data_IF_928602816614
#
_entry.id   IF_928602816614
#
_cell.length_a   1.000
_cell.length_b   1.000
_cell.length_c   1.000
_cell.angle_alpha   90.00
_cell.angle_beta   90.00
_cell.angle_gamma   90.00
#
_symmetry.space_group_name_H-M   'P 1'
#
loop_
_entity.id
_entity.type
_entity.pdbx_description
1 polymer ?
#
# COMPACT_ATOMS: atom_id res chain seq x y z
N UNK A 1 34.27 -8.80 -0.23
CA UNK A 1 33.82 -7.94 -0.66
C UNK A 1 32.72 -7.62 -0.93
N UNK A 2 31.74 -7.32 0.38
CA UNK A 2 30.05 -7.19 0.06
C UNK A 2 29.99 -6.16 -0.98
N UNK A 3 29.52 -5.99 -2.17
CA UNK A 3 29.00 -4.79 -2.32
C UNK A 3 27.48 -4.63 -1.70
N UNK A 4 27.70 -3.89 -1.04
CA UNK A 4 26.22 -3.07 -0.52
C UNK A 4 26.00 -2.34 -1.92
N UNK A 5 24.89 -2.87 -2.35
CA UNK A 5 24.05 -2.05 -3.47
C UNK A 5 23.51 -1.21 -2.80
N UNK A 6 23.26 0.01 -2.56
CA UNK A 6 22.67 1.36 -1.93
C UNK A 6 21.36 1.22 -2.19
N UNK A 7 20.57 0.43 -2.62
CA UNK A 7 19.54 0.04 -2.73
C UNK A 7 18.46 0.35 -1.87
N UNK A 8 17.71 0.92 -1.36
CA UNK A 8 16.54 0.75 -0.32
C UNK A 8 15.53 -0.06 -0.51
N UNK A 9 15.30 -0.80 0.44
CA UNK A 9 14.14 -1.91 0.21
C UNK A 9 12.76 -1.07 -0.19
N UNK A 10 12.46 -2.04 -1.26
CA UNK A 10 11.36 -1.96 -1.59
C UNK A 10 10.10 -2.11 -0.83
N UNK A 11 9.16 -1.41 0.12
CA UNK A 11 8.14 -1.47 0.52
C UNK A 11 6.76 -1.24 -0.26
N UNK A 12 6.42 -2.70 -0.92
CA UNK A 12 5.36 -2.55 -1.74
C UNK A 12 4.28 -2.33 -0.69
N UNK A 13 2.74 -2.84 -1.51
CA UNK A 13 1.38 -2.61 -0.97
C UNK A 13 1.28 -3.82 -0.34
N UNK A 14 0.32 -3.83 1.06
CA UNK A 14 -0.09 -4.90 1.53
C UNK A 14 -1.32 -5.44 1.22
N UNK A 15 -1.71 -6.04 1.21
CA UNK A 15 -3.63 -6.14 1.70
C UNK A 15 -3.42 -7.40 2.52
N UNK A 16 -4.88 -7.48 4.06
CA UNK A 16 -5.34 -8.42 4.78
C UNK A 16 -6.18 -9.57 3.98
N UNK A 17 -5.65 -10.57 4.36
CA UNK A 17 -6.48 -11.48 4.06
C UNK A 17 -8.09 -11.31 4.18
N UNK A 18 -8.13 -10.70 5.05
CA UNK A 18 -9.58 -10.54 5.44
C UNK A 18 -10.35 -9.98 4.31
N UNK A 19 -9.65 -8.98 3.82
CA UNK A 19 -10.70 -8.22 2.83
C UNK A 19 -9.83 -8.98 1.19
N UNK A 20 -9.32 -10.09 1.17
CA UNK A 20 -9.13 -10.54 -0.45
C UNK A 20 -10.28 -10.75 -1.16
N UNK A 21 -11.58 -10.90 -0.64
CA UNK A 21 -12.66 -11.25 -1.17
C UNK A 21 -13.34 -10.02 -2.19
N UNK A 22 -13.06 -9.05 -2.03
CA UNK A 22 -12.81 -7.44 -2.14
C UNK A 22 -11.77 -7.39 -3.72
N UNK A 23 -10.77 -8.29 -4.06
CA UNK A 23 -9.95 -8.25 -5.04
C UNK A 23 -10.36 -8.58 -6.27
N UNK A 24 -9.93 -8.11 -7.94
CA UNK A 24 -10.53 -8.40 -8.74
C UNK A 24 -9.75 -9.58 -9.39
N UNK A 25 -8.36 -9.82 -9.44
CA UNK A 25 -7.58 -10.79 -9.41
C UNK A 25 -6.69 -11.35 -8.12
N UNK A 26 -6.27 -12.47 -7.59
CA UNK A 26 -5.59 -13.47 -7.39
C UNK A 26 -4.59 -13.93 -8.21
N UNK A 27 -3.42 -13.90 -8.06
CA UNK A 27 -2.55 -14.87 -8.51
C UNK A 27 -1.38 -15.20 -7.75
N UNK A 28 -0.60 -16.48 -7.96
CA UNK A 28 0.26 -16.97 -7.00
C UNK A 28 2.08 -16.57 -7.55
N UNK A 29 2.67 -15.89 -6.72
CA UNK A 29 4.24 -15.64 -6.71
C UNK A 29 5.07 -16.78 -6.21
N UNK A 30 6.09 -16.70 -6.83
CA UNK A 30 7.73 -17.20 -6.13
C UNK A 30 8.31 -16.62 -5.03
N UNK A 31 7.47 -17.23 -3.80
CA UNK A 31 7.38 -16.64 -2.74
C UNK A 31 8.73 -15.79 -2.00
N UNK A 32 7.94 -14.96 -1.61
CA UNK A 32 9.14 -13.31 -1.21
C UNK A 32 9.15 -13.47 0.14
N UNK A 33 10.00 -13.82 0.93
CA UNK A 33 10.07 -13.39 2.49
C UNK A 33 10.60 -11.94 2.47
N UNK A 34 9.29 -11.49 3.09
CA UNK A 34 9.55 -10.13 3.99
C UNK A 34 9.93 -10.14 5.64
N UNK A 35 11.01 -9.06 5.67
CA UNK A 35 10.92 -8.72 6.95
C UNK A 35 10.30 -8.25 7.45
N UNK A 36 9.67 -8.37 8.55
CA UNK A 36 8.70 -7.07 9.50
C UNK A 36 9.66 -6.52 10.81
N UNK A 37 8.99 -5.78 11.36
CA UNK A 37 10.10 -4.46 11.71
C UNK A 37 10.34 -5.29 13.44
N UNK A 38 9.51 -6.45 13.15
CA UNK A 38 10.15 -6.91 14.94
C UNK A 38 11.23 -8.32 14.65
N UNK A 39 11.97 -8.18 13.19
CA UNK A 39 13.20 -9.30 12.82
C UNK A 39 12.65 -10.64 11.95
N UNK A 40 11.18 -11.11 12.47
CA UNK A 40 10.46 -12.26 11.78
C UNK A 40 10.10 -11.94 10.61
N UNK A 41 10.53 -13.18 9.85
CA UNK A 41 10.31 -12.97 7.93
C UNK A 41 9.23 -13.87 7.83
N UNK A 42 8.57 -13.29 7.07
CA UNK A 42 7.01 -13.81 6.70
C UNK A 42 7.31 -14.35 5.29
N UNK A 43 6.97 -15.44 4.86
CA UNK A 43 6.92 -16.09 3.21
C UNK A 43 5.50 -15.41 2.70
N UNK A 44 5.58 -14.51 1.63
CA UNK A 44 4.58 -14.04 0.84
C UNK A 44 4.61 -14.67 -0.15
N UNK A 45 3.28 -15.41 -0.75
CA UNK A 45 3.07 -16.74 -1.58
C UNK A 45 1.84 -16.44 -2.86
N UNK A 46 1.23 -14.80 -2.37
CA UNK A 46 0.27 -14.30 -3.30
C UNK A 46 0.23 -12.66 -3.23
N UNK A 47 -0.56 -12.58 -4.55
CA UNK A 47 -0.43 -11.16 -4.80
C UNK A 47 -1.94 -10.87 -5.78
N UNK A 48 -2.55 -9.71 -6.01
CA UNK A 48 -3.61 -9.40 -5.95
C UNK A 48 -3.67 -7.72 -7.15
N UNK A 49 -4.44 -7.92 -7.24
CA UNK A 49 -4.93 -6.40 -7.75
C UNK A 49 -5.87 -5.96 -7.44
N UNK A 50 -5.92 -4.26 -6.77
CA UNK A 50 -7.34 -3.89 -6.37
C UNK A 50 -7.59 -2.55 -6.80
N UNK A 51 -8.54 -2.26 -7.04
CA UNK A 51 -9.17 -0.91 -6.73
C UNK A 51 -8.96 0.62 -5.96
N UNK A 52 -8.33 0.77 -5.81
CA UNK A 52 -8.42 2.05 -5.02
C UNK A 52 -9.64 2.97 -4.95
N UNK A 53 -10.70 3.34 -4.76
CA UNK A 53 -11.05 4.77 -4.38
C UNK A 53 -10.66 5.42 -3.35
N UNK A 54 -10.65 6.58 -3.59
CA UNK A 54 -10.53 7.49 -2.34
C UNK A 54 -10.85 9.00 -2.74
N UNK A 55 -11.58 9.48 -1.94
CA UNK A 55 -12.61 10.57 -2.40
C UNK A 55 -12.63 10.98 -3.90
N UNK A 56 -12.87 9.85 -4.72
CA UNK A 56 -12.97 10.06 -6.30
C UNK A 56 -11.56 10.11 -6.70
N UNK A 57 -10.19 9.98 -6.56
CA UNK A 57 -9.38 9.64 -7.01
C UNK A 57 -9.13 8.04 -7.01
N UNK A 58 -9.09 7.59 -7.96
CA UNK A 58 -8.97 5.93 -8.36
C UNK A 58 -7.99 5.44 -8.86
N UNK A 59 -7.68 4.60 -7.98
CA UNK A 59 -6.16 3.75 -8.84
C UNK A 59 -6.41 2.19 -8.94
N UNK A 60 -5.38 1.76 -9.90
CA UNK A 60 -5.35 0.14 -9.68
C UNK A 60 -4.10 -0.34 -8.94
N UNK A 61 -3.75 -0.86 -8.09
CA UNK A 61 -2.84 -1.63 -6.89
C UNK A 61 -3.17 -2.48 -7.16
N UNK A 62 -1.58 -3.04 -7.20
CA UNK A 62 -0.55 -4.78 -7.11
C UNK A 62 -0.64 -4.45 -5.34
N UNK A 63 -0.90 -5.58 -4.84
CA UNK A 63 -0.69 -5.67 -3.54
C UNK A 63 -0.33 -6.96 -2.99
N UNK A 64 1.01 -7.51 -2.05
CA UNK A 64 0.98 -8.77 -1.90
C UNK A 64 0.15 -8.82 -0.38
N UNK A 65 -0.43 -10.21 -0.43
CA UNK A 65 -1.55 -10.84 0.30
C UNK A 65 -0.86 -10.69 1.79
N UNK A 66 -0.27 -10.19 2.99
CA UNK A 66 0.29 -10.12 3.85
C UNK A 66 -0.81 -9.97 5.61
N UNK A 67 -0.12 -10.87 6.56
CA UNK A 67 -1.06 -10.75 7.54
C UNK A 67 -0.82 -9.65 8.58
N UNK A 68 -2.00 -8.75 8.60
CA UNK A 68 -2.06 -7.53 9.00
C UNK A 68 -3.19 -6.98 9.67
N UNK A 69 -2.76 -6.44 10.96
CA UNK A 69 -4.22 -5.58 11.33
C UNK A 69 -5.45 -5.20 10.45
N UNK A 70 -4.28 -3.99 9.89
CA UNK A 70 -4.86 -3.18 8.76
C UNK A 70 -5.04 -4.04 7.62
N UNK A 71 -6.56 -3.48 7.26
CA UNK A 71 -6.77 -3.64 5.60
C UNK A 71 -6.17 -3.78 4.52
N UNK A 72 -5.43 -2.59 4.65
CA UNK A 72 -4.38 -2.35 3.48
C UNK A 72 -3.14 -1.37 4.13
N UNK A 73 -1.87 -1.61 3.60
CA UNK A 73 -1.23 -0.61 3.79
C UNK A 73 -0.55 -0.47 2.53
N UNK A 74 -0.78 0.81 1.75
CA UNK A 74 0.05 1.77 0.74
C UNK A 74 1.42 2.13 1.23
N UNK A 75 2.34 1.24 0.60
CA UNK A 75 3.82 1.18 0.81
C UNK A 75 4.30 2.14 -0.24
N UNK A 76 5.73 2.27 -0.33
CA UNK A 76 6.54 3.14 -0.53
C UNK A 76 6.42 3.32 -2.29
N UNK A 77 6.10 2.14 -2.84
CA UNK A 77 5.71 2.01 -4.44
C UNK A 77 4.50 2.82 -5.02
N UNK A 78 3.57 2.78 -4.12
CA UNK A 78 2.57 3.58 -3.92
C UNK A 78 3.01 4.78 -4.17
N UNK A 79 3.55 5.40 -2.42
CA UNK A 79 3.90 6.61 -2.76
C UNK A 79 4.58 7.30 -3.74
N UNK A 80 5.03 6.79 -3.81
CA UNK A 80 6.43 7.45 -5.08
C UNK A 80 5.43 7.41 -6.22
N UNK A 81 4.30 6.99 -6.30
CA UNK A 81 3.81 6.92 -8.13
C UNK A 81 2.53 8.03 -8.19
N UNK A 82 2.33 7.79 -6.76
CA UNK A 82 1.07 8.65 -6.24
C UNK A 82 1.11 10.33 -5.82
N UNK A 83 2.47 10.28 -4.91
CA UNK A 83 3.44 11.44 -4.71
C UNK A 83 1.53 12.04 -3.61
N UNK A 84 1.40 11.64 -2.63
CA UNK A 84 0.52 12.21 -2.18
C UNK A 84 1.27 13.36 -1.37
N UNK A 85 0.80 14.29 -1.43
CA UNK A 85 1.02 15.67 -0.57
C UNK A 85 0.49 16.04 1.23
N UNK A 86 1.47 15.51 2.28
CA UNK A 86 0.88 15.40 3.43
C UNK A 86 0.33 17.29 4.26
N UNK A 87 -0.48 17.52 4.33
CA UNK A 87 -0.49 18.70 5.12
C UNK A 87 -1.24 18.26 6.88
N UNK A 88 0.20 18.18 7.59
CA UNK A 88 0.13 18.28 9.05
C UNK A 88 -0.90 18.99 9.96
N UNK A 89 -0.87 20.49 9.56
CA UNK A 89 -1.70 20.87 10.02
C UNK A 89 -3.08 21.25 10.15
N UNK A 90 -3.55 20.58 8.88
CA UNK A 90 -4.88 20.58 8.41
C UNK A 90 -5.21 18.83 8.54
N UNK A 91 -4.43 18.26 8.90
CA UNK A 91 -4.45 16.62 9.23
C UNK A 91 -5.06 16.09 8.09
N UNK A 92 -4.80 16.51 6.73
CA UNK A 92 -5.45 15.48 5.18
C UNK A 92 -4.05 15.60 3.97
N UNK A 93 -4.33 14.81 3.36
CA UNK A 93 -3.65 14.33 2.02
C UNK A 93 -3.90 14.93 1.19
N UNK A 94 -3.22 15.21 0.42
CA UNK A 94 -3.90 16.17 -1.28
C UNK A 94 -3.27 15.04 -2.28
N UNK A 95 -4.17 14.62 -2.85
CA UNK A 95 -3.69 13.63 -3.91
C UNK A 95 -3.67 14.78 -5.63
N UNK A 96 -2.97 14.25 -6.51
CA UNK A 96 -2.88 15.59 -8.09
C UNK A 96 -3.19 14.66 -8.85
N UNK A 97 -3.91 14.61 -9.63
CA UNK A 97 -4.23 13.98 -11.42
C UNK A 97 -4.62 14.55 -12.21
N UNK A 98 -4.18 14.44 -13.39
CA UNK A 98 -4.96 15.25 -14.65
C UNK A 98 -5.11 16.89 -14.36
N UNK A 99 -4.58 17.54 -12.84
CA UNK A 99 -4.79 18.91 -12.55
C UNK A 99 -6.04 19.23 -12.03
N UNK A 100 -6.41 17.86 -11.33
CA UNK A 100 -7.46 17.72 -10.37
C UNK A 100 -6.97 17.38 -9.10
N UNK A 101 -7.31 18.01 -8.15
CA UNK A 101 -6.88 18.09 -6.72
C UNK A 101 -8.23 16.81 -5.77
N UNK A 102 -7.47 15.92 -5.57
CA UNK A 102 -8.43 15.30 -4.30
C UNK A 102 -7.69 15.12 -3.34
N UNK A 103 -8.65 15.61 -2.15
CA UNK A 103 -8.27 16.01 -0.65
C UNK A 103 -9.03 14.34 0.03
N UNK A 104 -7.90 13.93 0.93
CA UNK A 104 -8.15 12.40 1.73
C UNK A 104 -8.27 13.05 3.23
N UNK A 105 -9.30 13.04 3.98
CA UNK A 105 -9.41 13.47 4.89
C UNK A 105 -9.57 12.46 6.37
N UNK A 106 -8.82 12.16 7.09
CA UNK A 106 -9.16 11.02 8.03
C UNK A 106 -11.15 11.01 8.73
N UNK A 107 -11.17 10.11 7.96
CA UNK A 107 -12.86 9.69 8.62
C UNK A 107 -12.60 9.69 10.21
N UNK A 108 -13.13 10.66 10.79
CA UNK A 108 -13.62 10.45 12.49
C UNK A 108 -14.54 9.23 12.42
N UNK A 109 -13.63 8.12 12.79
CA UNK A 109 -14.90 7.48 13.25
C UNK A 109 -16.45 7.68 14.44
N UNK A 110 -17.24 7.40 13.42
CA UNK A 110 -18.19 7.69 14.50
C UNK A 110 -18.30 7.45 16.30
N UNK A 111 -18.75 7.62 17.08
CA UNK A 111 -18.66 7.07 18.15
C UNK A 111 -19.20 5.74 18.58
#
# INVERSE_FOLDING_TARGET
MRNIHNSMPEFPVYVSPRIKHLTTKVSNIPGQSVETTGGHSIKINQKVTLTLSLNGYTDSVDAFIFPTKFDLILGRTWLQTAKPVPDWHRDNWSLYRDGQEFVLHPMATAP
#
